data_IF_408052904897
#
_entry.id   IF_408052904897
#
_cell.length_a   1.000
_cell.length_b   1.000
_cell.length_c   1.000
_cell.angle_alpha   90.00
_cell.angle_beta   90.00
_cell.angle_gamma   90.00
#
_symmetry.space_group_name_H-M   'P 1'
#
loop_
_entity.id
_entity.type
_entity.pdbx_description
1 polymer ?
#
# COMPACT_ATOMS: atom_id res chain seq x y z
N UNK A 1 -52.61 -33.28 -34.43
CA UNK A 1 -51.84 -33.87 -33.96
C UNK A 1 -50.71 -33.69 -34.47
N UNK A 2 -49.78 -33.13 -34.32
CA UNK A 2 -47.94 -32.63 -34.59
C UNK A 2 -47.67 -34.11 -34.74
N UNK A 3 -46.55 -34.56 -35.89
CA UNK A 3 -46.31 -35.64 -35.48
C UNK A 3 -44.05 -35.24 -35.11
N UNK A 4 -43.67 -36.28 -34.80
CA UNK A 4 -41.95 -35.53 -34.42
C UNK A 4 -41.70 -35.09 -36.09
N UNK A 5 -40.69 -33.77 -36.13
CA UNK A 5 -40.49 -33.21 -37.66
C UNK A 5 -38.42 -33.48 -37.18
N UNK A 6 -38.30 -33.50 -38.75
CA UNK A 6 -36.78 -32.99 -38.73
C UNK A 6 -36.54 -32.08 -39.51
N UNK A 7 -35.64 -31.34 -39.22
CA UNK A 7 -34.85 -30.23 -39.32
C UNK A 7 -33.84 -30.80 -40.79
N UNK A 8 -34.67 -29.97 -41.82
CA UNK A 8 -33.56 -30.77 -43.19
C UNK A 8 -32.67 -29.63 -43.18
N UNK A 9 -31.58 -30.49 -44.10
CA UNK A 9 -30.36 -29.87 -43.87
C UNK A 9 -29.78 -29.72 -45.63
N UNK A 10 -31.12 -30.62 -46.73
CA UNK A 10 -30.93 -30.43 -48.11
C UNK A 10 -31.92 -29.98 -48.13
N UNK A 11 -32.20 -29.35 -49.98
CA UNK A 11 -33.46 -29.08 -50.55
C UNK A 11 -34.09 -30.16 -51.46
N UNK A 12 -34.82 -30.23 -51.22
CA UNK A 12 -35.38 -31.70 -52.01
C UNK A 12 -36.29 -30.62 -53.56
N UNK A 13 -35.45 -31.74 -54.63
CA UNK A 13 -35.37 -31.48 -55.79
C UNK A 13 -37.26 -30.77 -55.81
N UNK A 14 -37.32 -29.92 -56.52
CA UNK A 14 -38.87 -29.45 -56.82
C UNK A 14 -39.91 -28.55 -55.89
N UNK A 15 -38.82 -28.38 -54.26
CA UNK A 15 -39.25 -27.92 -53.28
C UNK A 15 -38.41 -26.20 -52.99
N UNK A 16 -38.97 -25.07 -52.84
CA UNK A 16 -38.67 -24.14 -52.63
C UNK A 16 -38.01 -23.91 -51.38
N UNK A 17 -37.15 -24.52 -50.81
CA UNK A 17 -36.32 -24.43 -49.96
C UNK A 17 -35.01 -22.86 -49.97
N UNK A 18 -35.36 -21.42 -49.46
CA UNK A 18 -34.85 -20.48 -49.47
C UNK A 18 -33.25 -20.60 -49.13
N UNK A 19 -32.40 -20.82 -50.01
CA UNK A 19 -30.80 -21.14 -49.68
C UNK A 19 -30.52 -20.04 -48.19
N UNK A 20 -31.34 -19.15 -48.23
CA UNK A 20 -30.67 -18.39 -46.45
C UNK A 20 -31.05 -19.69 -45.60
N UNK A 21 -31.94 -20.29 -45.84
CA UNK A 21 -32.57 -21.17 -44.49
C UNK A 21 -30.81 -22.38 -44.61
N UNK A 22 -30.88 -22.85 -45.31
CA UNK A 22 -29.92 -23.96 -45.44
C UNK A 22 -28.91 -24.08 -44.43
N UNK A 23 -28.50 -24.96 -43.65
CA UNK A 23 -27.65 -25.04 -42.74
C UNK A 23 -27.78 -24.30 -41.60
N UNK A 24 -29.04 -23.11 -41.49
CA UNK A 24 -29.38 -22.84 -40.62
C UNK A 24 -29.93 -23.05 -38.84
N UNK A 25 -29.70 -22.91 -38.16
CA UNK A 25 -30.71 -23.78 -36.52
C UNK A 25 -31.62 -23.44 -36.58
N UNK A 26 -32.60 -23.55 -36.02
CA UNK A 26 -34.25 -23.39 -35.86
C UNK A 26 -33.66 -23.30 -34.10
N UNK A 27 -34.74 -22.33 -33.93
CA UNK A 27 -34.78 -22.26 -32.26
C UNK A 27 -35.84 -22.37 -31.70
N UNK A 28 -36.75 -23.24 -31.17
CA UNK A 28 -38.19 -23.33 -31.25
C UNK A 28 -38.46 -23.62 -29.46
N UNK A 29 -39.60 -23.20 -28.91
CA UNK A 29 -39.51 -23.52 -27.13
C UNK A 29 -38.39 -23.71 -26.24
N UNK A 30 -37.64 -22.35 -26.03
CA UNK A 30 -36.30 -22.35 -25.41
C UNK A 30 -35.13 -23.13 -26.46
N UNK A 31 -35.27 -23.97 -27.05
CA UNK A 31 -34.26 -25.17 -27.49
C UNK A 31 -33.85 -24.53 -29.44
N UNK A 32 -32.61 -24.79 -29.33
CA UNK A 32 -31.91 -24.52 -30.65
C UNK A 32 -31.44 -26.11 -31.52
N UNK A 33 -31.85 -26.12 -32.64
CA UNK A 33 -32.21 -27.20 -33.69
C UNK A 33 -31.16 -27.55 -34.63
N UNK A 34 -30.22 -28.09 -34.81
CA UNK A 34 -29.14 -27.91 -35.73
C UNK A 34 -30.26 -28.83 -37.19
N UNK A 35 -29.75 -28.53 -38.15
CA UNK A 35 -30.02 -29.67 -39.46
C UNK A 35 -29.64 -30.73 -38.83
N UNK A 36 -30.87 -31.76 -39.48
CA UNK A 36 -30.79 -33.76 -38.86
C UNK A 36 -31.48 -33.61 -37.59
N UNK A 37 -31.24 -32.76 -36.59
CA UNK A 37 -32.10 -32.75 -35.32
C UNK A 37 -33.55 -33.14 -35.97
N UNK A 38 -34.33 -34.25 -34.68
CA UNK A 38 -35.80 -34.28 -34.59
C UNK A 38 -36.30 -33.20 -33.40
N UNK A 39 -36.93 -32.82 -33.70
CA UNK A 39 -37.94 -31.75 -32.99
C UNK A 39 -39.17 -32.47 -32.36
N UNK A 40 -39.52 -33.10 -31.38
CA UNK A 40 -40.59 -33.66 -30.69
C UNK A 40 -41.60 -33.41 -31.00
N UNK A 41 -42.39 -33.99 -30.93
CA UNK A 41 -43.99 -33.79 -30.61
C UNK A 41 -44.28 -32.58 -29.67
N UNK A 42 -45.38 -31.95 -29.91
CA UNK A 42 -45.48 -30.23 -28.71
C UNK A 42 -44.64 -29.80 -28.56
N UNK A 43 -43.44 -29.36 -29.16
CA UNK A 43 -42.44 -28.39 -28.96
C UNK A 43 -42.99 -27.10 -30.32
N UNK A 44 -43.59 -27.81 -31.18
CA UNK A 44 -44.22 -27.04 -32.41
C UNK A 44 -45.54 -26.95 -32.58
N UNK A 45 -45.88 -25.53 -32.48
CA UNK A 45 -46.92 -25.37 -32.82
C UNK A 45 -47.82 -25.54 -34.42
N UNK A 46 -48.63 -26.82 -34.20
CA UNK A 46 -49.35 -26.93 -35.70
C UNK A 46 -49.02 -26.02 -36.54
N UNK A 47 -49.67 -24.49 -36.63
CA UNK A 47 -49.66 -23.42 -37.61
C UNK A 47 -47.93 -23.37 -37.98
N UNK A 48 -47.25 -23.23 -36.95
CA UNK A 48 -45.47 -22.88 -37.33
C UNK A 48 -45.23 -24.38 -38.28
N UNK A 49 -45.69 -25.35 -37.75
CA UNK A 49 -44.79 -26.91 -38.00
C UNK A 49 -45.39 -26.76 -39.89
N UNK A 50 -46.60 -26.78 -40.00
CA UNK A 50 -47.51 -26.39 -41.23
C UNK A 50 -46.20 -24.86 -42.38
N UNK A 51 -45.88 -23.99 -41.78
CA UNK A 51 -45.54 -23.11 -42.35
C UNK A 51 -44.22 -23.26 -42.54
N UNK A 52 -43.48 -24.14 -42.10
CA UNK A 52 -41.75 -24.35 -41.65
C UNK A 52 -42.04 -25.87 -43.38
N UNK A 53 -42.99 -26.16 -42.82
CA UNK A 53 -43.11 -27.77 -44.26
C UNK A 53 -43.61 -26.81 -45.63
N UNK A 54 -43.92 -25.93 -45.46
CA UNK A 54 -44.27 -25.19 -46.66
C UNK A 54 -42.95 -24.47 -47.35
N UNK A 55 -42.42 -23.94 -46.54
CA UNK A 55 -40.66 -23.75 -47.06
C UNK A 55 -39.90 -24.59 -46.95
N UNK A 56 -39.78 -25.90 -46.66
CA UNK A 56 -39.21 -27.23 -47.25
C UNK A 56 -38.27 -27.10 -46.01
N UNK A 57 -38.51 -26.54 -44.86
CA UNK A 57 -37.43 -26.45 -43.82
C UNK A 57 -37.44 -27.72 -43.16
N UNK A 58 -38.77 -28.16 -42.51
CA UNK A 58 -38.80 -29.33 -41.92
C UNK A 58 -39.49 -30.48 -42.63
N UNK A 59 -39.40 -31.68 -42.30
CA UNK A 59 -40.38 -32.84 -42.62
C UNK A 59 -41.12 -33.77 -41.95
N UNK A 60 -42.00 -33.81 -41.52
CA UNK A 60 -42.68 -35.21 -40.96
C UNK A 60 -41.69 -36.55 -41.29
N UNK A 61 -41.71 -37.05 -40.03
CA UNK A 61 -41.06 -38.18 -40.01
C UNK A 61 -42.16 -39.25 -40.20
N UNK A 62 -42.88 -39.96 -40.92
CA UNK A 62 -43.90 -40.57 -41.08
C UNK A 62 -43.59 -42.30 -41.26
N UNK A 63 -43.64 -43.07 -40.29
CA UNK A 63 -42.94 -44.25 -40.06
C UNK A 63 -42.96 -45.47 -41.62
N UNK A 64 -42.19 -44.62 -42.37
CA UNK A 64 -41.30 -45.14 -43.04
C UNK A 64 -39.61 -44.47 -42.70
N UNK A 65 -38.75 -45.78 -42.83
CA UNK A 65 -37.35 -45.63 -42.35
C UNK A 65 -37.18 -44.53 -43.23
N UNK A 66 -36.57 -43.30 -42.75
CA UNK A 66 -35.57 -42.51 -43.40
C UNK A 66 -34.16 -43.35 -44.19
N UNK A 67 -34.34 -43.87 -45.24
CA UNK A 67 -32.83 -44.37 -46.01
C UNK A 67 -31.72 -43.42 -45.71
N UNK A 68 -31.14 -43.37 -44.81
CA UNK A 68 -29.73 -43.08 -44.84
C UNK A 68 -29.30 -42.77 -46.29
N UNK A 69 -28.56 -41.98 -47.04
CA UNK A 69 -27.77 -42.29 -47.89
C UNK A 69 -26.80 -43.25 -48.29
N UNK A 70 -27.77 -44.50 -49.53
CA UNK A 70 -26.75 -45.58 -49.90
C UNK A 70 -25.21 -45.06 -49.52
N UNK A 71 -24.46 -45.54 -49.14
CA UNK A 71 -23.33 -45.15 -49.83
C UNK A 71 -22.76 -45.96 -51.57
N UNK A 72 -22.76 -44.65 -52.29
CA UNK A 72 -21.90 -44.54 -53.33
C UNK A 72 -20.81 -45.61 -53.50
N UNK A 73 -20.75 -46.54 -54.18
CA UNK A 73 -19.53 -47.63 -54.02
C UNK A 73 -18.47 -47.33 -54.42
N UNK A 74 -17.84 -46.25 -53.67
CA UNK A 74 -16.77 -45.77 -53.55
C UNK A 74 -16.65 -45.37 -51.77
N UNK A 75 -16.15 -45.95 -50.92
CA UNK A 75 -16.28 -45.90 -49.65
C UNK A 75 -17.51 -46.76 -48.50
N UNK A 76 -16.74 -47.99 -48.54
CA UNK A 76 -17.70 -48.48 -47.78
C UNK A 76 -16.79 -48.58 -46.69
N UNK A 77 -18.12 -47.54 -45.47
CA UNK A 77 -17.41 -47.53 -43.81
C UNK A 77 -18.04 -49.26 -43.93
N UNK A 78 -16.41 -49.56 -43.21
CA UNK A 78 -16.23 -51.13 -43.04
C UNK A 78 -17.11 -50.91 -41.03
N UNK A 79 -18.46 -51.54 -41.14
CA UNK A 79 -18.61 -51.54 -39.45
C UNK A 79 -17.94 -52.69 -38.71
N UNK A 80 -16.65 -51.83 -37.83
CA UNK A 80 -16.49 -52.64 -36.82
C UNK A 80 -16.82 -53.51 -35.94
N UNK A 81 -16.63 -54.51 -35.90
CA UNK A 81 -16.93 -56.09 -35.05
C UNK A 81 -16.76 -55.65 -33.72
N UNK A 82 -17.10 -56.51 -32.71
CA UNK A 82 -17.01 -56.47 -31.41
C UNK A 82 -15.71 -56.46 -30.63
N UNK A 83 -14.86 -57.22 -31.67
CA UNK A 83 -13.85 -57.55 -31.34
C UNK A 83 -12.41 -56.02 -31.75
N UNK A 84 -12.95 -56.00 -32.62
CA UNK A 84 -12.19 -54.60 -32.99
C UNK A 84 -12.70 -53.65 -32.31
N UNK A 85 -13.86 -52.87 -31.91
CA UNK A 85 -14.06 -52.11 -30.72
C UNK A 85 -13.23 -52.69 -29.76
N UNK A 86 -13.56 -53.64 -28.70
CA UNK A 86 -12.77 -54.27 -27.88
C UNK A 86 -11.03 -53.89 -27.71
N UNK A 87 -10.18 -54.11 -28.39
CA UNK A 87 -9.44 -54.04 -28.95
C UNK A 87 -9.04 -52.05 -29.26
N UNK A 88 -9.65 -51.75 -30.00
CA UNK A 88 -9.60 -49.81 -30.22
C UNK A 88 -9.82 -49.44 -28.61
N UNK A 89 -10.61 -49.84 -27.88
CA UNK A 89 -11.30 -49.33 -26.26
C UNK A 89 -9.80 -49.71 -25.66
N UNK A 90 -8.82 -50.81 -25.34
CA UNK A 90 -8.03 -51.60 -24.53
C UNK A 90 -7.04 -50.35 -25.39
N UNK A 91 -6.87 -50.08 -26.57
CA UNK A 91 -5.28 -49.61 -26.87
C UNK A 91 -5.84 -47.87 -26.63
N UNK A 92 -6.94 -47.34 -26.42
CA UNK A 92 -7.40 -46.18 -26.38
C UNK A 92 -6.75 -46.20 -24.54
N UNK A 93 -7.39 -46.96 -23.95
CA UNK A 93 -6.88 -47.10 -22.17
C UNK A 93 -5.49 -47.02 -21.93
N UNK A 94 -5.00 -48.23 -22.91
CA UNK A 94 -3.46 -48.27 -22.28
C UNK A 94 -2.50 -47.00 -23.18
N UNK A 95 -3.15 -46.24 -23.94
CA UNK A 95 -2.37 -44.85 -24.40
C UNK A 95 -2.66 -44.11 -23.26
N UNK A 96 -4.06 -43.86 -22.58
CA UNK A 96 -4.43 -42.47 -21.95
C UNK A 96 -3.56 -42.72 -20.62
N UNK A 97 -3.22 -44.37 -20.07
CA UNK A 97 -2.88 -44.71 -18.91
C UNK A 97 -1.19 -44.34 -19.23
N UNK A 98 -0.52 -44.78 -19.89
CA UNK A 98 1.33 -43.81 -20.18
C UNK A 98 1.31 -42.86 -20.34
N UNK A 99 0.50 -41.89 -20.73
CA UNK A 99 0.22 -40.24 -21.21
C UNK A 99 0.28 -40.11 -19.91
N UNK A 100 -1.11 -40.40 -18.53
CA UNK A 100 -1.26 -40.29 -17.40
C UNK A 100 0.28 -40.16 -16.37
N UNK A 101 0.56 -41.57 -16.72
CA UNK A 101 1.70 -41.78 -15.87
C UNK A 101 3.11 -40.63 -16.05
N UNK A 102 3.18 -40.64 -17.36
CA UNK A 102 4.23 -39.37 -17.77
C UNK A 102 3.67 -38.43 -17.09
N UNK A 103 2.81 -37.58 -17.47
CA UNK A 103 2.04 -36.54 -16.86
C UNK A 103 2.34 -36.43 -15.12
N UNK A 104 2.32 -37.76 -14.56
CA UNK A 104 2.44 -37.30 -13.03
C UNK A 104 3.92 -37.59 -12.73
N UNK A 105 4.99 -38.23 -13.64
CA UNK A 105 6.30 -37.94 -13.10
C UNK A 105 6.74 -36.85 -13.83
N UNK A 106 6.53 -36.13 -14.66
CA UNK A 106 6.64 -34.54 -14.70
C UNK A 106 6.23 -33.77 -13.99
N UNK A 107 4.97 -34.03 -13.18
CA UNK A 107 4.40 -33.17 -12.35
C UNK A 107 5.39 -33.59 -10.95
N UNK A 108 5.28 -34.75 -10.77
CA UNK A 108 6.41 -34.93 -9.70
C UNK A 108 7.96 -34.25 -10.03
N UNK A 109 8.40 -34.30 -10.80
CA UNK A 109 9.52 -33.49 -10.78
C UNK A 109 9.67 -32.10 -11.04
N UNK A 110 8.34 -31.65 -11.44
CA UNK A 110 8.23 -30.05 -11.03
C UNK A 110 8.11 -29.59 -9.52
N UNK A 111 7.26 -30.45 -8.89
CA UNK A 111 7.37 -30.11 -7.90
C UNK A 111 8.52 -30.27 -7.08
N UNK A 112 9.29 -31.32 -7.27
CA UNK A 112 10.72 -31.50 -6.14
C UNK A 112 11.57 -30.45 -6.40
N UNK A 113 11.38 -29.73 -7.90
CA UNK A 113 12.14 -28.50 -8.33
C UNK A 113 11.50 -27.20 -7.55
N UNK A 114 10.33 -27.20 -7.12
CA UNK A 114 9.46 -26.28 -6.37
C UNK A 114 10.28 -26.40 -5.26
N UNK A 115 10.01 -27.59 -4.52
CA UNK A 115 10.34 -27.39 -3.26
C UNK A 115 11.83 -26.94 -2.88
N UNK A 116 12.87 -27.69 -3.73
CA UNK A 116 13.68 -27.02 -4.07
C UNK A 116 13.97 -25.55 -3.32
N UNK A 117 13.73 -24.67 -4.47
CA UNK A 117 13.56 -23.28 -4.95
C UNK A 117 13.34 -22.91 -3.39
N UNK A 118 11.82 -23.22 -3.10
CA UNK A 118 11.21 -22.38 -1.46
C UNK A 118 12.08 -23.13 -0.85
N UNK A 119 12.47 -23.90 -0.74
CA UNK A 119 13.73 -24.11 0.79
C UNK A 119 15.04 -23.02 0.55
N UNK A 120 15.62 -23.10 -0.77
CA UNK A 120 16.82 -21.36 -0.99
C UNK A 120 15.95 -20.21 -0.48
N UNK A 121 14.67 -20.09 -1.08
CA UNK A 121 13.89 -18.73 -0.71
C UNK A 121 13.85 -18.55 0.46
N UNK A 122 13.26 -19.88 1.64
CA UNK A 122 12.90 -19.75 3.14
C UNK A 122 14.14 -19.26 3.68
N UNK A 123 15.62 -19.71 3.25
CA UNK A 123 17.19 -19.83 4.04
C UNK A 123 17.48 -18.54 3.81
N UNK A 124 16.91 -17.50 2.62
CA UNK A 124 16.99 -16.10 2.43
C UNK A 124 16.67 -15.31 3.22
N UNK A 125 15.83 -15.58 3.41
CA UNK A 125 14.75 -14.91 4.35
C UNK A 125 14.99 -14.87 5.94
N UNK A 126 15.53 -15.87 6.12
CA UNK A 126 16.21 -16.57 7.17
C UNK A 126 16.74 -15.54 7.68
N UNK A 127 18.03 -15.33 6.66
CA UNK A 127 19.08 -14.54 6.85
C UNK A 127 18.39 -12.77 6.89
N UNK A 128 18.36 -12.89 5.90
CA UNK A 128 17.69 -10.99 5.61
C UNK A 128 16.96 -10.65 7.04
N UNK A 129 16.02 -11.62 7.75
CA UNK A 129 15.42 -11.55 8.79
C UNK A 129 16.43 -11.45 10.65
N UNK A 130 17.54 -12.08 10.19
CA UNK A 130 18.81 -11.70 10.75
C UNK A 130 19.46 -10.75 10.81
N UNK A 131 19.93 -10.33 9.62
CA UNK A 131 20.44 -9.27 9.35
C UNK A 131 19.40 -7.84 10.20
N UNK A 132 18.10 -7.95 9.76
CA UNK A 132 17.40 -6.74 9.87
C UNK A 132 17.07 -6.51 11.33
N UNK A 133 17.19 -7.84 12.23
CA UNK A 133 17.60 -7.59 13.54
C UNK A 133 18.97 -7.54 14.20
N UNK A 134 19.31 -7.69 13.56
CA UNK A 134 20.50 -6.53 13.78
C UNK A 134 21.28 -5.32 13.55
N UNK A 135 20.58 -4.88 12.54
CA UNK A 135 20.72 -3.52 12.58
C UNK A 135 19.87 -2.77 13.12
N UNK A 136 18.33 -3.39 13.77
CA UNK A 136 17.36 -2.42 14.89
C UNK A 136 18.19 -3.02 16.16
N UNK A 137 18.83 -3.92 16.31
CA UNK A 137 19.79 -4.06 17.78
C UNK A 137 20.97 -2.49 17.62
N UNK A 138 21.81 -2.72 16.56
CA UNK A 138 22.61 -1.24 16.34
C UNK A 138 21.64 -0.22 16.21
N UNK A 139 20.52 -0.34 15.86
CA UNK A 139 19.70 1.09 15.34
C UNK A 139 19.18 1.52 16.90
N UNK A 140 18.94 0.45 17.89
CA UNK A 140 18.31 0.48 19.10
C UNK A 140 19.40 1.12 20.22
N UNK A 141 21.36 0.75 20.23
CA UNK A 141 22.84 1.14 20.31
C UNK A 141 22.73 2.40 20.27
N UNK A 142 22.53 2.82 18.97
CA UNK A 142 22.56 4.02 18.49
C UNK A 142 21.73 5.29 19.28
N UNK A 143 20.61 4.37 20.07
CA UNK A 143 19.93 5.30 20.56
C UNK A 143 20.49 5.88 22.07
N UNK A 144 21.53 6.70 21.44
CA UNK A 144 21.97 7.11 22.95
C UNK A 144 21.14 7.54 24.09
N UNK A 145 20.88 6.58 25.71
CA UNK A 145 20.23 7.26 26.84
C UNK A 145 21.28 8.76 26.84
N UNK A 146 20.33 9.30 26.13
CA UNK A 146 20.96 10.93 26.52
C UNK A 146 20.04 11.83 25.65
N UNK A 147 20.08 11.24 24.30
CA UNK A 147 19.54 12.34 23.33
C UNK A 147 17.82 11.56 23.32
N UNK A 148 16.90 11.86 24.88
CA UNK A 148 15.73 11.29 24.78
C UNK A 148 15.27 12.74 24.17
N UNK A 149 14.10 12.04 23.29
CA UNK A 149 12.85 13.08 22.81
C UNK A 149 13.20 14.31 22.33
N UNK A 150 13.77 14.67 21.31
CA UNK A 150 13.41 16.58 21.17
C UNK A 150 12.05 16.94 21.47
N UNK A 151 12.14 17.21 22.67
CA UNK A 151 11.25 18.28 22.98
C UNK A 151 11.16 19.95 22.37
N UNK A 152 11.84 19.80 21.72
CA UNK A 152 12.36 21.37 20.80
C UNK A 152 13.64 22.15 22.04
N UNK A 153 14.20 21.07 23.08
CA UNK A 153 14.98 22.02 24.01
C UNK A 153 16.13 21.74 23.99
N UNK A 154 16.83 22.80 24.08
CA UNK A 154 18.66 22.57 23.50
C UNK A 154 19.28 22.84 24.75
N UNK A 155 19.90 21.95 25.35
CA UNK A 155 20.55 22.18 26.69
C UNK A 155 22.01 23.19 26.47
N UNK A 156 21.79 24.17 26.93
CA UNK A 156 23.48 25.27 26.73
C UNK A 156 24.45 25.16 27.98
N UNK A 157 25.69 24.45 27.94
CA UNK A 157 26.96 24.70 29.18
C UNK A 157 26.66 26.53 29.07
N UNK A 158 26.48 26.88 30.10
CA UNK A 158 27.03 28.84 30.20
C UNK A 158 27.80 28.55 31.62
N UNK A 159 29.23 28.91 31.28
CA UNK A 159 29.91 29.44 31.95
C UNK A 159 29.69 30.78 33.06
N UNK A 160 29.02 30.82 34.64
CA UNK A 160 28.78 31.93 35.24
C UNK A 160 29.93 32.84 35.70
N UNK A 161 29.90 33.94 36.01
CA UNK A 161 30.34 34.66 36.45
C UNK A 161 31.00 34.33 37.90
N UNK A 162 32.74 33.80 38.07
CA UNK A 162 32.85 33.51 39.39
C UNK A 162 33.79 34.40 39.54
N UNK A 163 33.73 34.90 40.24
CA UNK A 163 35.41 35.83 41.16
C UNK A 163 37.02 34.80 41.18
N UNK A 164 36.92 33.38 41.23
CA UNK A 164 37.64 32.57 41.83
C UNK A 164 38.05 31.24 40.80
N UNK A 165 38.90 30.76 40.99
CA UNK A 165 39.37 29.65 39.82
C UNK A 165 38.32 28.48 39.28
N UNK A 166 37.16 28.09 39.80
CA UNK A 166 36.00 27.40 39.40
C UNK A 166 35.00 27.86 39.02
N UNK A 167 35.25 28.16 37.65
CA UNK A 167 33.60 28.96 36.88
C UNK A 167 32.78 27.93 37.21
N UNK A 168 31.65 28.72 38.06
CA UNK A 168 30.70 27.78 37.81
C UNK A 168 29.66 27.55 36.45
N UNK A 169 29.78 26.28 36.29
CA UNK A 169 28.81 26.07 34.79
C UNK A 169 27.57 26.05 34.92
N UNK A 170 26.67 26.58 34.32
CA UNK A 170 24.86 26.82 34.55
C UNK A 170 24.35 25.78 33.19
N UNK A 171 23.77 24.28 33.48
CA UNK A 171 22.79 24.11 31.73
C UNK A 171 21.72 25.11 31.94
N UNK A 172 21.44 25.56 30.99
CA UNK A 172 20.56 26.42 30.49
C UNK A 172 19.36 25.28 29.36
N UNK A 173 18.15 25.37 29.75
CA UNK A 173 17.34 24.90 28.77
C UNK A 173 17.07 25.79 28.20
N UNK A 174 16.85 25.97 26.54
CA UNK A 174 16.58 26.66 25.48
C UNK A 174 15.82 26.06 24.70
N UNK A 175 14.25 26.82 24.27
CA UNK A 175 13.81 26.09 23.30
C UNK A 175 14.11 26.92 21.92
N UNK A 176 13.62 26.37 20.68
CA UNK A 176 14.14 27.62 19.46
C UNK A 176 13.51 28.62 19.18
N UNK A 177 12.19 28.81 19.61
CA UNK A 177 11.75 30.48 19.87
C UNK A 177 12.56 31.05 20.77
N UNK A 178 13.36 30.98 21.60
CA UNK A 178 13.87 31.35 22.50
C UNK A 178 15.24 31.82 21.64
N UNK A 179 15.72 30.80 21.54
CA UNK A 179 16.58 30.72 20.32
C UNK A 179 16.87 31.59 19.49
N UNK A 180 15.42 32.05 18.74
CA UNK A 180 15.68 32.45 17.11
C UNK A 180 15.42 34.29 18.01
N UNK A 181 15.32 34.16 19.43
CA UNK A 181 15.06 35.60 20.27
C UNK A 181 16.55 35.88 20.20
N UNK A 182 17.42 35.15 20.95
CA UNK A 182 18.65 35.76 21.29
C UNK A 182 19.30 36.08 20.41
N UNK A 183 19.22 35.04 18.74
CA UNK A 183 20.48 35.34 17.69
C UNK A 183 19.76 37.01 17.05
N UNK A 184 18.32 37.01 17.58
CA UNK A 184 17.55 38.29 16.87
C UNK A 184 18.79 39.69 17.37
N UNK A 185 18.40 39.56 18.94
CA UNK A 185 19.05 40.70 19.35
C UNK A 185 20.70 40.57 19.52
N UNK A 186 21.03 39.32 19.16
CA UNK A 186 22.89 39.80 19.02
C UNK A 186 23.06 40.11 17.56
N UNK A 187 22.24 39.81 16.79
CA UNK A 187 22.61 40.48 15.29
C UNK A 187 22.40 42.32 15.15
N UNK A 188 21.52 42.42 16.29
CA UNK A 188 21.10 44.03 16.11
C UNK A 188 22.27 44.90 16.97
N UNK A 189 22.23 46.23 16.34
CA UNK A 189 23.18 46.83 16.68
C UNK A 189 22.96 47.43 18.29
N UNK A 190 23.98 48.00 19.05
CA UNK A 190 24.19 47.44 20.21
C UNK A 190 23.02 48.47 21.09
N UNK A 191 22.45 49.92 19.99
CA UNK A 191 21.34 50.57 20.94
C UNK A 191 20.07 50.04 20.53
N UNK A 192 19.44 49.64 19.62
CA UNK A 192 18.29 48.50 18.73
C UNK A 192 18.59 47.18 19.98
N UNK A 193 19.15 46.72 20.17
CA UNK A 193 19.51 45.35 20.57
C UNK A 193 19.17 45.69 22.41
N UNK A 194 19.65 46.63 22.94
CA UNK A 194 19.43 47.28 24.52
C UNK A 194 17.74 47.49 24.30
N UNK A 195 17.18 48.22 23.15
CA UNK A 195 15.72 48.66 23.52
C UNK A 195 14.74 47.16 23.21
N UNK A 196 15.59 46.27 22.76
CA UNK A 196 15.16 44.63 22.32
C UNK A 196 14.65 43.90 23.68
N UNK A 197 15.57 44.22 24.37
CA UNK A 197 15.96 43.40 25.43
C UNK A 197 15.22 43.68 26.43
N UNK A 198 14.61 45.08 26.55
CA UNK A 198 13.15 45.41 27.52
C UNK A 198 12.36 45.08 27.60
N UNK A 199 11.63 44.14 26.08
CA UNK A 199 11.02 43.43 25.90
C UNK A 199 10.81 41.98 26.32
N UNK A 200 12.32 41.44 26.58
CA UNK A 200 12.60 40.08 26.74
C UNK A 200 12.15 39.27 27.76
N UNK A 201 10.99 38.24 28.05
CA UNK A 201 10.34 37.77 29.32
C UNK A 201 11.25 36.48 29.98
N UNK A 202 12.24 35.78 28.62
CA UNK A 202 12.41 34.65 28.74
C UNK A 202 13.81 35.02 29.90
N UNK A 203 14.00 33.92 31.20
CA UNK A 203 15.10 34.42 32.04
C UNK A 203 16.26 34.00 31.47
N UNK A 204 16.12 32.51 30.56
CA UNK A 204 17.30 31.63 29.56
C UNK A 204 17.97 32.50 28.44
N UNK A 205 17.13 33.65 27.85
CA UNK A 205 17.36 34.52 26.81
C UNK A 205 18.10 35.27 27.68
N UNK A 206 17.73 36.13 28.94
CA UNK A 206 18.57 37.35 29.40
C UNK A 206 19.92 36.54 29.92
N UNK A 207 19.78 34.90 30.43
CA UNK A 207 21.20 34.68 30.84
C UNK A 207 22.12 34.20 29.60
N UNK A 208 21.97 33.66 29.01
CA UNK A 208 22.67 33.71 27.39
C UNK A 208 22.98 35.09 26.89
N UNK A 209 21.88 36.41 26.62
CA UNK A 209 22.51 37.10 26.36
C UNK A 209 23.46 37.89 26.76
N UNK A 210 23.42 37.81 28.39
CA UNK A 210 24.44 38.29 29.25
C UNK A 210 25.38 37.36 29.25
N UNK A 211 25.62 36.37 29.12
CA UNK A 211 26.76 35.20 28.83
C UNK A 211 27.73 35.09 27.75
N UNK A 212 27.02 35.28 26.61
CA UNK A 212 27.38 35.17 24.91
C UNK A 212 27.95 36.44 24.47
N UNK A 213 27.51 37.73 24.75
CA UNK A 213 26.83 38.72 23.70
C UNK A 213 28.61 39.45 24.15
N UNK A 214 29.12 39.89 23.08
CA UNK A 214 30.18 40.68 23.39
C UNK A 214 30.17 42.14 24.05
N UNK A 215 28.92 42.77 23.91
CA UNK A 215 28.93 44.00 23.84
C UNK A 215 28.29 44.35 25.04
N UNK A 216 29.29 45.22 26.08
CA UNK A 216 29.01 45.79 27.45
C UNK A 216 27.34 46.58 27.76
N UNK A 217 26.98 46.87 26.24
CA UNK A 217 25.40 47.50 26.61
C UNK A 217 24.54 46.54 26.40
N UNK A 218 24.51 45.27 25.67
CA UNK A 218 23.49 44.18 25.86
C UNK A 218 23.92 43.42 27.29
N UNK A 219 24.95 43.35 27.57
CA UNK A 219 25.07 42.78 29.15
C UNK A 219 24.61 43.32 30.15
N UNK A 220 25.17 44.65 30.09
CA UNK A 220 24.29 45.69 30.87
C UNK A 220 22.51 45.56 31.05
N UNK A 221 21.81 45.75 30.07
CA UNK A 221 20.69 45.40 29.26
C UNK A 221 20.02 44.55 29.82
N UNK A 222 20.23 43.33 29.83
CA UNK A 222 19.85 42.02 29.94
C UNK A 222 20.37 41.89 31.33
N UNK A 223 21.14 42.28 32.11
CA UNK A 223 20.66 41.87 33.83
C UNK A 223 20.50 43.21 34.36
N UNK A 224 20.32 44.22 34.19
CA UNK A 224 18.60 45.09 34.14
C UNK A 224 17.26 44.56 34.11
N UNK A 225 17.10 44.27 32.76
CA UNK A 225 15.76 43.31 32.56
C UNK A 225 15.94 42.04 33.54
N UNK A 226 16.79 41.58 33.91
CA UNK A 226 16.60 39.92 34.42
C UNK A 226 16.15 40.44 36.23
N UNK A 227 17.02 41.94 36.29
CA UNK A 227 16.31 42.50 38.03
C UNK A 227 15.37 42.60 38.20
N UNK A 228 14.51 43.31 37.17
CA UNK A 228 13.21 43.82 36.93
C UNK A 228 12.31 42.80 36.94
N UNK A 229 12.31 41.41 36.24
CA UNK A 229 11.53 40.59 35.74
C UNK A 229 11.41 39.62 36.80
N UNK A 230 12.47 39.14 37.53
CA UNK A 230 12.98 38.39 38.54
C UNK A 230 13.08 38.82 40.23
N UNK A 231 13.41 40.11 40.15
CA UNK A 231 13.03 40.64 41.60
C UNK A 231 12.27 41.16 42.62
N UNK A 232 10.73 40.30 41.77
CA UNK A 232 9.53 40.12 42.79
C UNK A 232 9.45 39.09 43.37
N UNK A 233 10.35 38.06 44.65
CA UNK A 233 10.59 36.98 45.21
C UNK A 233 11.29 37.38 46.43
N UNK A 234 11.34 38.31 46.94
CA UNK A 234 12.73 38.91 48.33
C UNK A 234 11.68 40.27 48.91
N UNK A 235 10.96 41.01 48.54
CA UNK A 235 10.20 42.07 49.82
C UNK A 235 9.26 42.08 50.41
N UNK A 236 9.38 40.73 51.16
CA UNK A 236 7.89 40.95 52.58
C UNK A 236 8.65 40.58 53.74
N UNK A 237 10.06 41.41 54.20
CA UNK A 237 10.15 42.00 55.74
C UNK A 237 11.67 42.50 55.63
N UNK A 238 11.31 43.55 56.36
CA UNK A 238 10.66 44.64 57.18
C UNK A 238 11.02 45.86 57.46
N UNK A 239 10.00 46.58 57.16
CA UNK A 239 9.94 47.97 57.36
C UNK A 239 10.53 48.47 58.72
N UNK A 240 11.63 49.36 58.84
CA UNK A 240 11.16 50.67 59.62
C UNK A 240 12.77 51.28 59.82
N UNK A 241 12.75 52.72 59.71
CA UNK A 241 14.04 53.59 60.43
C UNK A 241 14.22 54.36 59.37
N UNK A 242 14.01 55.35 59.26
CA UNK A 242 14.63 56.41 58.15
C UNK A 242 16.00 57.54 59.21
N UNK A 243 16.57 57.91 58.74
CA UNK A 243 16.87 58.93 58.16
C UNK A 243 17.97 60.13 57.48
N UNK A 244 18.00 60.46 56.30
CA UNK A 244 18.68 61.82 55.96
C UNK A 244 18.89 63.03 56.98
N UNK A 245 19.64 63.80 56.63
CA UNK A 245 20.92 63.83 56.11
C UNK A 245 22.17 65.19 56.78
N UNK A 246 23.71 64.99 55.68
CA UNK A 246 24.12 66.47 55.95
C UNK A 246 25.22 66.53 56.29
N UNK A 247 26.30 67.34 56.33
CA UNK A 247 27.44 68.06 56.49
C UNK A 247 28.97 67.54 56.52
N UNK A 248 29.33 67.99 55.68
CA UNK A 248 30.64 68.76 54.91
C UNK A 248 31.56 69.05 55.38
N UNK A 249 32.60 68.86 54.58
CA UNK A 249 34.16 69.47 54.65
C UNK A 249 35.02 69.14 56.28
N UNK A 250 36.32 69.21 55.98
CA UNK A 250 37.45 69.64 55.25
C UNK A 250 38.90 69.08 55.76
N UNK A 251 39.96 68.52 54.38
CA UNK A 251 40.96 69.02 54.70
C UNK A 251 42.23 68.74 56.00
N UNK A 252 42.85 67.96 55.59
CA UNK A 252 44.33 68.17 56.17
C UNK A 252 44.53 67.53 57.05
N UNK A 253 45.96 67.31 57.94
CA UNK A 253 47.50 67.33 57.30
C UNK A 253 48.30 66.48 57.81
N UNK A 254 49.81 66.11 57.63
CA UNK A 254 50.26 64.99 58.23
C UNK A 254 50.68 64.93 59.37
N UNK A 255 51.13 64.18 60.09
CA UNK A 255 52.07 63.86 61.12
C UNK A 255 52.70 62.53 61.14
#
# INVERSE_FOLDING_TARGET
MTWPVILRNVCKEGEKMPYELLGKPLTVGGNTYYPGNIIPDGILFPERAEKLKRIGRISEIGGKEYKIGSPTKEGAAALYTPEEVDKIVADAISKATEEMEARQEESKKVISEMEQEKAGLQQTVVEMEREREELRQAAAEIQVPGFSSFDGIIQIPVKGESDGENGQVTVIPASPEELQEFFSIVQLNAEEGAKAIAEVKSENVLILLHAADSRKTIKNAAKEQAGKLFQTQGDLKASTGGNEPAGTDTKGDDT
#
